data_IF_964849773934
#
_entry.id   IF_964849773934
#
_cell.length_a   1.000
_cell.length_b   1.000
_cell.length_c   1.000
_cell.angle_alpha   90.00
_cell.angle_beta   90.00
_cell.angle_gamma   90.00
#
_symmetry.space_group_name_H-M   'P 1'
#
loop_
_entity.id
_entity.type
_entity.pdbx_description
1 polymer ?
#
# COMPACT_ATOMS: atom_id res chain seq x y z
N UNK A 1 7.01 -7.64 -10.20
CA UNK A 1 7.46 -6.72 -10.29
C UNK A 1 8.69 -6.25 -9.75
N UNK A 2 9.56 -5.20 -10.01
CA UNK A 2 10.10 -4.66 -9.29
C UNK A 2 10.02 -3.66 -7.96
N UNK A 3 8.82 -3.30 -8.29
CA UNK A 3 7.69 -2.52 -7.18
C UNK A 3 7.69 -3.32 -5.73
N UNK A 4 7.28 -4.75 -6.12
CA UNK A 4 7.10 -6.00 -4.86
C UNK A 4 7.90 -5.95 -4.10
N UNK A 5 9.44 -6.43 -5.88
CA UNK A 5 10.60 -6.90 -4.62
C UNK A 5 11.43 -5.84 -3.90
N UNK A 6 11.44 -4.71 -4.24
CA UNK A 6 11.37 -3.22 -3.54
C UNK A 6 11.08 -3.39 -1.87
N UNK A 7 9.43 -3.14 -2.29
CA UNK A 7 8.71 -3.08 -1.32
C UNK A 7 8.93 -4.28 -0.27
N UNK A 8 9.39 -5.89 -0.60
CA UNK A 8 9.44 -6.45 0.42
C UNK A 8 10.79 -6.23 1.13
N UNK A 9 11.97 -6.14 0.38
CA UNK A 9 13.44 -5.52 0.92
C UNK A 9 13.59 -4.50 1.54
N UNK A 10 12.30 -3.36 1.12
CA UNK A 10 12.28 -2.56 2.27
C UNK A 10 12.31 -2.68 3.85
N UNK A 11 11.04 -3.69 3.96
CA UNK A 11 10.48 -3.92 5.38
C UNK A 11 11.75 -5.02 5.56
N UNK A 12 12.63 -5.78 5.06
CA UNK A 12 13.57 -6.50 5.84
C UNK A 12 14.83 -5.88 6.27
N UNK A 13 14.86 -4.40 5.79
CA UNK A 13 15.94 -3.65 5.97
C UNK A 13 15.52 -3.12 7.69
N UNK A 14 14.64 -2.97 8.23
CA UNK A 14 14.05 -2.56 9.50
C UNK A 14 13.14 -3.53 9.69
N UNK A 15 12.99 -4.81 9.75
CA UNK A 15 11.49 -6.00 10.19
C UNK A 15 10.93 -5.16 11.43
N UNK A 16 11.32 -4.39 12.15
CA UNK A 16 10.99 -4.11 13.86
C UNK A 16 9.73 -2.67 13.85
N UNK A 17 10.53 -1.84 12.51
CA UNK A 17 9.44 -0.89 12.28
C UNK A 17 8.78 -0.67 11.15
N UNK A 18 9.22 -1.41 9.97
CA UNK A 18 8.46 -1.45 8.76
C UNK A 18 7.23 -2.60 8.61
N UNK A 19 6.14 -1.88 8.10
CA UNK A 19 5.60 -3.21 7.43
C UNK A 19 5.16 -3.57 5.77
N UNK A 20 4.80 -3.80 5.74
CA UNK A 20 3.99 -4.03 3.64
C UNK A 20 2.45 -4.52 4.10
N UNK A 21 1.59 -3.66 3.13
CA UNK A 21 0.39 -3.81 2.94
C UNK A 21 0.26 -4.10 1.55
N UNK A 22 -0.80 -5.10 1.00
CA UNK A 22 -1.34 -5.16 -0.48
C UNK A 22 -2.08 -5.98 -0.24
N UNK A 23 -3.39 -5.38 -1.02
CA UNK A 23 -4.79 -5.87 -1.39
C UNK A 23 -4.99 -7.52 -2.15
N UNK A 24 -4.21 -7.75 -2.89
CA UNK A 24 -4.23 -9.05 -3.61
C UNK A 24 -3.74 -9.63 -2.50
N UNK A 25 -2.80 -9.52 -1.41
CA UNK A 25 -2.27 -10.58 -0.50
C UNK A 25 -3.02 -11.03 0.30
N UNK A 26 -3.87 -9.87 0.72
CA UNK A 26 -5.51 -10.44 1.23
C UNK A 26 -6.29 -11.07 0.97
N UNK A 27 -6.43 -10.20 -0.36
CA UNK A 27 -7.54 -11.79 -1.26
C UNK A 27 -6.94 -13.22 -1.25
N UNK A 28 -5.63 -12.98 -1.68
CA UNK A 28 -5.49 -14.65 -1.70
C UNK A 28 -5.29 -15.15 -0.26
N UNK A 29 -4.72 -14.36 0.77
CA UNK A 29 -5.22 -15.03 2.16
C UNK A 29 -6.51 -15.42 2.41
N UNK A 30 -7.54 -14.97 1.85
CA UNK A 30 -8.81 -15.18 2.26
C UNK A 30 -9.20 -16.70 1.31
N UNK A 31 -8.40 -17.21 0.78
CA UNK A 31 -8.44 -18.60 -0.07
C UNK A 31 -9.22 -18.30 -1.66
N UNK A 32 -9.70 -17.80 -1.95
CA UNK A 32 -9.90 -16.99 -3.27
C UNK A 32 -9.75 -15.94 -3.73
N UNK A 33 -9.03 -15.76 -4.95
CA UNK A 33 -8.53 -14.28 -5.22
C UNK A 33 -9.88 -13.56 -5.32
N UNK A 34 -10.82 -13.80 -5.87
CA UNK A 34 -11.91 -12.47 -6.56
C UNK A 34 -12.74 -13.11 -6.58
N UNK A 35 -13.64 -12.61 -5.16
CA UNK A 35 -15.35 -12.83 -4.82
C UNK A 35 -15.77 -11.59 -4.43
N UNK A 36 -16.90 -11.21 -5.36
CA UNK A 36 -17.16 -9.60 -5.54
C UNK A 36 -17.96 -9.18 -3.93
N UNK A 37 -18.23 -10.29 -3.20
CA UNK A 37 -18.90 -9.78 -2.16
C UNK A 37 -18.19 -10.09 -1.12
N UNK A 38 -16.82 -10.12 -0.82
CA UNK A 38 -15.43 -10.15 0.17
C UNK A 38 -14.61 -8.99 0.21
N UNK A 39 -15.16 -8.45 -1.21
CA UNK A 39 -14.38 -6.92 -0.98
C UNK A 39 -15.02 -5.87 0.06
N UNK A 40 -15.62 -5.56 0.62
CA UNK A 40 -15.84 -4.97 1.99
C UNK A 40 -15.25 -6.09 3.23
N UNK A 41 -15.03 -6.74 3.40
CA UNK A 41 -14.00 -7.55 4.27
C UNK A 41 -12.77 -6.86 3.64
N UNK A 42 -12.27 -7.06 2.34
CA UNK A 42 -10.95 -6.39 2.29
C UNK A 42 -10.47 -5.62 2.84
N UNK A 43 -11.71 -4.55 2.49
CA UNK A 43 -11.64 -3.23 2.93
C UNK A 43 -11.51 -2.74 4.46
N UNK A 44 -11.93 -3.40 4.91
CA UNK A 44 -12.68 -4.08 6.86
C UNK A 44 -10.79 -4.03 6.74
N UNK A 45 -10.18 -5.54 6.94
CA UNK A 45 -9.18 -5.40 6.82
C UNK A 45 -7.89 -4.58 6.89
N UNK A 46 -7.71 -3.79 5.50
CA UNK A 46 -7.13 -3.15 5.05
C UNK A 46 -6.79 -1.56 6.50
N UNK A 47 -8.26 -0.90 6.73
CA UNK A 47 -8.83 -0.36 7.62
C UNK A 47 -8.19 -0.82 9.05
N UNK A 48 -8.49 -2.05 9.50
CA UNK A 48 -7.65 -2.06 10.97
C UNK A 48 -5.99 -2.36 10.75
N UNK A 49 -5.93 -3.02 9.58
CA UNK A 49 -4.09 -2.91 9.90
C UNK A 49 -3.63 -1.93 9.97
N UNK A 50 -4.23 -0.92 9.06
CA UNK A 50 -3.55 0.30 8.85
C UNK A 50 -3.56 1.29 10.46
N UNK A 51 -4.80 1.09 10.64
CA UNK A 51 -5.02 1.91 12.18
C UNK A 51 -3.66 1.32 13.31
N UNK A 52 -4.33 -0.09 13.42
CA UNK A 52 -3.64 -0.89 14.36
C UNK A 52 -1.97 -0.51 13.86
N UNK A 53 -1.58 -0.71 12.76
CA UNK A 53 0.24 -0.40 12.38
C UNK A 53 0.66 1.41 12.74
N UNK A 54 -0.40 1.84 12.30
CA UNK A 54 0.22 3.54 12.93
C UNK A 54 0.33 3.70 14.58
N UNK A 55 -1.03 2.85 14.81
CA UNK A 55 -1.10 2.81 16.73
C UNK A 55 0.31 2.60 17.16
N UNK A 56 1.40 0.98 16.76
CA UNK A 56 2.46 0.61 17.42
C UNK A 56 3.35 1.63 16.48
N UNK A 57 3.33 2.13 15.71
CA UNK A 57 4.32 3.27 15.15
C UNK A 57 4.91 2.76 14.28
N UNK A 58 4.37 1.93 12.99
CA UNK A 58 5.37 1.50 12.15
C UNK A 58 5.23 2.13 11.02
N UNK A 59 6.40 2.40 10.47
CA UNK A 59 5.84 2.80 9.03
C UNK A 59 5.78 1.71 8.18
N UNK A 60 5.10 1.98 7.09
CA UNK A 60 4.29 1.21 6.02
C UNK A 60 4.00 1.09 4.87
N UNK A 61 4.70 0.18 4.27
CA UNK A 61 4.34 0.57 2.58
C UNK A 61 3.61 0.02 2.00
N UNK A 62 2.72 0.76 1.04
CA UNK A 62 1.63 0.11 0.70
C UNK A 62 1.97 -0.18 -1.04
N UNK A 63 2.28 -1.67 -1.34
CA UNK A 63 2.43 -1.66 -3.36
C UNK A 63 1.18 -2.14 -3.98
N UNK A 64 0.33 -2.18 -3.59
CA UNK A 64 -1.18 -1.87 -4.48
C UNK A 64 -0.49 -1.92 -5.81
N UNK A 65 -1.72 -2.70 -7.03
CA UNK A 65 -1.92 -2.38 -7.82
C UNK A 65 -2.60 -1.43 -8.28
N UNK A 66 -2.48 -0.26 -9.30
CA UNK A 66 -3.50 0.28 -9.82
C UNK A 66 -3.98 1.45 -8.69
N UNK A 67 -3.07 2.20 -8.31
CA UNK A 67 -3.76 3.15 -7.21
C UNK A 67 -4.44 4.23 -7.83
N UNK A 68 -6.00 4.09 -7.71
CA UNK A 68 -6.56 4.66 -8.23
C UNK A 68 -6.98 6.15 -7.56
N UNK A 69 -7.25 7.55 -7.98
CA UNK A 69 -7.48 8.52 -7.18
C UNK A 69 -8.18 8.07 -5.80
N UNK A 70 -9.21 7.29 -5.91
CA UNK A 70 -10.31 6.97 -4.61
C UNK A 70 -9.39 6.53 -3.46
N UNK A 71 -8.27 5.96 -3.83
CA UNK A 71 -7.55 5.01 -2.96
C UNK A 71 -6.20 5.82 -2.25
N UNK A 72 -5.74 6.79 -3.10
CA UNK A 72 -4.85 7.68 -2.60
C UNK A 72 -5.92 8.54 -2.04
N UNK A 73 -7.02 8.99 -2.40
CA UNK A 73 -7.50 9.79 -1.05
C UNK A 73 -7.78 9.56 0.17
N UNK A 74 -8.68 8.20 0.39
CA UNK A 74 -8.26 6.95 1.33
C UNK A 74 -6.68 7.34 2.36
N UNK A 75 -5.97 7.18 1.61
CA UNK A 75 -4.16 7.14 2.21
C UNK A 75 -3.94 8.67 2.60
N UNK A 76 -4.61 9.72 2.05
CA UNK A 76 -4.58 10.49 2.37
C UNK A 76 -4.91 11.68 3.59
N UNK A 77 -6.19 10.75 3.60
CA UNK A 77 -7.75 11.43 4.91
C UNK A 77 -7.14 10.47 5.89
N UNK A 78 -6.34 9.03 5.76
CA UNK A 78 -5.86 8.51 7.02
C UNK A 78 -5.00 9.26 7.41
N UNK A 79 -3.84 9.97 6.80
CA UNK A 79 -2.77 10.51 7.29
C UNK A 79 -3.12 11.99 8.22
N UNK A 80 -4.33 12.57 7.41
CA UNK A 80 -4.63 14.28 7.76
C UNK A 80 -5.43 13.78 8.84
N UNK A 81 -5.88 12.80 9.42
CA UNK A 81 -7.12 12.28 10.82
C UNK A 81 -5.92 13.00 12.00
N UNK A 82 -7.08 13.43 12.55
CA UNK A 82 -6.94 14.34 13.96
C UNK A 82 -6.81 13.41 14.85
N UNK A 83 -6.98 12.26 14.71
CA UNK A 83 -6.33 11.28 15.83
C UNK A 83 -5.00 11.52 16.28
N UNK A 84 -4.50 11.61 17.08
CA UNK A 84 -3.60 12.12 17.92
C UNK A 84 -2.05 11.60 17.37
N UNK A 85 -2.24 10.35 17.39
CA UNK A 85 -1.31 9.66 16.90
C UNK A 85 -0.92 9.36 15.53
N UNK A 86 -1.94 9.65 14.33
CA UNK A 86 -1.79 9.87 13.02
C UNK A 86 -1.65 11.19 12.84
N UNK A 87 -0.97 12.15 13.67
CA UNK A 87 -0.64 13.17 12.86
C UNK A 87 0.65 13.33 13.15
N UNK A 88 0.96 12.25 14.01
CA UNK A 88 2.83 11.98 13.11
C UNK A 88 3.17 11.55 11.58
N UNK A 89 2.40 11.23 11.03
CA UNK A 89 2.36 10.44 9.73
C UNK A 89 2.47 11.29 8.45
N UNK A 90 3.39 11.26 7.81
CA UNK A 90 3.35 11.64 6.24
C UNK A 90 3.12 10.45 5.19
N UNK A 91 2.58 11.29 4.30
CA UNK A 91 2.72 9.93 3.01
C UNK A 91 4.03 10.26 1.80
N UNK A 92 4.65 9.41 1.69
CA UNK A 92 5.51 9.54 0.68
C UNK A 92 5.49 8.64 -0.79
N UNK A 93 5.97 9.14 -2.12
CA UNK A 93 5.31 8.28 -3.26
C UNK A 93 6.61 8.15 -4.09
N UNK A 94 7.11 6.66 -4.31
CA UNK A 94 7.72 6.25 -5.16
C UNK A 94 7.43 5.45 -6.05
N UNK A 95 7.77 6.19 -7.28
CA UNK A 95 7.31 5.73 -9.26
C UNK A 95 8.67 5.32 -9.34
N UNK A 96 7.95 3.84 -9.83
CA UNK A 96 8.83 3.18 -11.07
C UNK A 96 8.34 3.11 -12.28
N UNK A 97 8.83 2.91 -13.14
CA UNK A 97 8.96 2.86 -14.48
C UNK A 97 9.16 1.66 -14.98
N UNK A 98 8.22 1.31 -15.80
CA UNK A 98 8.17 -0.31 -16.63
C UNK A 98 8.81 0.13 -18.02
N UNK A 99 9.85 -0.33 -18.47
CA UNK A 99 10.56 -0.15 -19.96
C UNK A 99 9.61 -0.37 -21.37
N UNK A 100 9.85 0.47 -22.04
CA UNK A 100 9.02 0.88 -23.33
C UNK A 100 8.97 -1.03 -23.94
N UNK A 101 10.02 -1.54 -23.82
CA UNK A 101 9.81 -2.79 -24.66
C UNK A 101 8.56 -4.10 -23.94
N UNK A 102 8.52 -3.71 -22.96
CA UNK A 102 7.64 -4.39 -21.95
C UNK A 102 5.94 -3.89 -22.21
N UNK A 103 6.14 -2.36 -22.78
CA UNK A 103 4.76 -1.79 -22.88
C UNK A 103 4.85 -1.13 -23.95
N UNK A 104 4.76 -2.22 -24.96
CA UNK A 104 4.93 -2.07 -26.11
C UNK A 104 3.66 -1.03 -27.23
N UNK A 105 2.34 -0.82 -26.28
CA UNK A 105 1.19 -0.78 -27.00
C UNK A 105 0.93 0.78 -26.48
N UNK A 106 1.69 1.05 -25.41
CA UNK A 106 1.37 2.49 -24.71
C UNK A 106 2.73 2.90 -24.43
N UNK A 107 2.35 4.31 -24.28
CA UNK A 107 4.08 5.11 -23.23
C UNK A 107 4.46 4.22 -22.11
N UNK A 108 5.55 4.09 -21.86
CA UNK A 108 6.06 3.59 -20.66
C UNK A 108 5.00 4.03 -19.59
N UNK A 109 4.36 2.88 -18.50
CA UNK A 109 4.12 2.94 -17.69
C UNK A 109 4.36 3.31 -16.49
N UNK A 110 3.92 4.19 -15.72
CA UNK A 110 4.61 4.87 -14.14
C UNK A 110 3.34 3.92 -13.11
N UNK A 111 4.36 3.07 -12.96
CA UNK A 111 3.67 2.34 -11.22
C UNK A 111 3.94 2.84 -9.85
N UNK A 112 3.45 3.26 -9.14
CA UNK A 112 3.80 3.87 -7.98
C UNK A 112 3.56 3.13 -6.32
N UNK A 113 4.29 3.47 -5.72
CA UNK A 113 4.32 2.86 -3.97
C UNK A 113 3.86 4.13 -3.28
N UNK A 114 3.35 3.66 -2.13
CA UNK A 114 3.00 4.89 -1.39
C UNK A 114 3.70 4.16 0.66
N UNK A 115 4.23 5.36 0.62
CA UNK A 115 4.77 5.33 2.04
C UNK A 115 4.01 6.19 3.07
N UNK A 116 3.62 5.41 3.76
CA UNK A 116 3.09 5.90 4.77
C UNK A 116 4.62 5.93 6.21
N UNK A 117 4.65 6.94 6.08
CA UNK A 117 5.90 7.30 7.48
C UNK A 117 5.64 8.17 8.30
N UNK A 118 5.98 7.96 9.61
CA UNK A 118 5.73 8.00 10.91
C UNK A 118 7.24 9.42 10.74
#
# INVERSE_FOLDING_TARGET
>A
SGKTTWAKQWVLEDPEHRVRFNNDDIRNMLGKYWVTSREHLVSDIKKDFMVSAMEFGYDIVVDNMNFNPKEIEYYENLVDSTLGYMNCYSLEYKDFFIPLEVCIERDSRRERILLVKK
#
